data_IF_198567007281
#
_entry.id   IF_198567007281
#
_cell.length_a   1.000
_cell.length_b   1.000
_cell.length_c   1.000
_cell.angle_alpha   90.00
_cell.angle_beta   90.00
_cell.angle_gamma   90.00
#
_symmetry.space_group_name_H-M   'P 1'
#
loop_
_entity.id
_entity.type
_entity.pdbx_description
1 polymer ?
#
# COMPACT_ATOMS: atom_id res chain seq x y z
N UNK A 1 11.21 -8.92 -13.44
CA UNK A 1 11.96 -8.45 -12.07
C UNK A 1 11.78 -7.05 -11.58
N UNK A 2 12.66 -6.65 -12.76
CA UNK A 2 13.23 -5.28 -12.52
C UNK A 2 11.87 -3.83 -12.69
N UNK A 3 11.13 -3.97 -13.38
CA UNK A 3 9.95 -3.21 -13.48
C UNK A 3 8.42 -3.79 -12.45
N UNK A 4 8.52 -5.12 -12.20
CA UNK A 4 8.23 -5.07 -11.31
C UNK A 4 8.37 -4.64 -9.69
N UNK A 5 9.55 -4.28 -9.30
CA UNK A 5 10.42 -3.98 -8.26
C UNK A 5 10.03 -2.28 -8.28
N UNK A 6 9.64 -1.29 -9.43
CA UNK A 6 9.39 -0.37 -9.55
C UNK A 6 8.02 0.08 -8.80
N UNK A 7 7.00 -0.30 -8.94
CA UNK A 7 5.81 -0.42 -8.50
C UNK A 7 6.09 -0.62 -6.63
N UNK A 8 7.01 -1.26 -5.89
CA UNK A 8 6.82 -1.27 -4.80
C UNK A 8 7.89 -0.29 -4.32
N UNK A 9 8.68 -0.18 -5.14
CA UNK A 9 9.45 1.57 -5.22
C UNK A 9 8.56 2.45 -4.55
N UNK A 10 8.26 2.72 -5.29
CA UNK A 10 7.19 4.44 -5.51
C UNK A 10 6.11 3.82 -4.23
N UNK A 11 5.74 2.77 -4.16
CA UNK A 11 4.84 2.54 -2.65
C UNK A 11 5.66 2.80 -1.62
N UNK A 12 7.04 2.45 -1.36
CA UNK A 12 8.19 2.83 -0.49
C UNK A 12 8.18 4.51 0.08
N UNK A 13 8.38 5.24 -1.33
CA UNK A 13 8.84 6.58 -1.23
C UNK A 13 7.28 7.05 -0.62
N UNK A 14 6.40 6.62 -1.74
CA UNK A 14 4.88 7.61 -0.83
C UNK A 14 4.89 7.52 0.20
N UNK A 15 4.84 6.18 0.78
CA UNK A 15 4.84 5.89 1.78
C UNK A 15 5.52 6.50 3.28
N UNK A 16 6.52 6.33 3.18
CA UNK A 16 7.42 7.09 3.90
C UNK A 16 7.09 8.74 4.26
N UNK A 17 6.91 9.27 2.88
CA UNK A 17 6.69 10.53 2.62
C UNK A 17 5.07 10.59 3.64
N UNK A 18 4.64 10.32 2.86
CA UNK A 18 2.71 10.27 3.80
C UNK A 18 3.30 10.29 5.80
N UNK A 19 4.08 9.62 5.79
CA UNK A 19 4.23 9.18 7.80
C UNK A 19 5.04 10.67 7.80
N UNK A 20 5.95 10.97 7.19
CA UNK A 20 6.58 11.99 7.57
C UNK A 20 5.42 13.39 7.56
N UNK A 21 4.72 13.57 6.21
CA UNK A 21 3.73 14.76 6.41
C UNK A 21 2.55 14.52 7.54
N UNK A 22 2.51 13.52 8.01
CA UNK A 22 1.60 12.76 8.79
C UNK A 22 1.27 13.98 10.43
N UNK A 23 2.92 14.82 10.69
CA UNK A 23 2.68 15.56 11.38
C UNK A 23 2.89 16.67 11.42
N UNK A 24 2.05 17.52 10.23
CA UNK A 24 1.66 18.84 9.92
C UNK A 24 -0.04 18.49 9.86
N UNK A 25 -0.34 17.12 10.19
CA UNK A 25 -1.64 17.02 10.42
C UNK A 25 -2.85 17.00 11.60
N UNK A 26 -1.56 17.26 13.18
CA UNK A 26 -2.06 17.69 14.37
C UNK A 26 -1.35 16.24 14.84
N UNK A 27 -1.76 16.61 16.43
CA UNK A 27 -1.59 15.13 17.31
C UNK A 27 -2.43 13.83 16.85
N UNK A 28 -3.09 13.50 16.02
CA UNK A 28 -4.13 12.26 15.63
C UNK A 28 -3.90 12.45 13.90
N UNK A 29 -2.71 12.91 13.58
CA UNK A 29 -2.77 13.04 12.19
C UNK A 29 -1.65 11.64 11.30
N UNK A 30 -1.03 10.91 12.18
CA UNK A 30 -0.67 9.60 12.11
C UNK A 30 -1.68 8.71 12.07
N UNK A 31 -3.15 8.26 12.19
CA UNK A 31 -3.94 7.59 12.50
C UNK A 31 -4.76 7.86 11.49
N UNK A 32 -4.81 9.22 10.82
CA UNK A 32 -5.57 9.01 9.26
C UNK A 32 -4.69 8.32 8.07
N UNK A 33 -3.54 8.75 8.87
CA UNK A 33 -2.56 8.11 7.26
C UNK A 33 -2.41 6.88 7.68
N UNK A 34 -1.88 6.40 8.59
CA UNK A 34 -2.43 4.85 8.73
C UNK A 34 -3.57 3.93 8.31
N UNK A 35 -4.60 4.56 9.17
CA UNK A 35 -5.88 3.73 8.90
C UNK A 35 -6.72 3.96 7.26
N UNK A 36 -6.23 5.14 6.45
CA UNK A 36 -6.87 5.25 5.02
C UNK A 36 -5.76 5.02 3.90
N UNK A 37 -4.91 6.40 4.60
CA UNK A 37 -3.69 6.38 3.48
C UNK A 37 -2.71 5.38 2.93
N UNK A 38 -2.41 4.70 3.85
CA UNK A 38 -1.71 3.39 2.88
C UNK A 38 -2.46 2.28 2.86
N UNK A 39 -3.93 2.25 3.39
CA UNK A 39 -4.46 0.92 2.37
C UNK A 39 -4.90 1.61 0.86
N UNK A 40 -5.28 2.53 0.98
CA UNK A 40 -5.69 3.31 -0.41
C UNK A 40 -4.45 3.21 -1.14
N UNK A 41 -3.01 3.37 -0.52
CA UNK A 41 -2.36 3.36 -1.46
C UNK A 41 -2.00 2.17 -2.07
N UNK A 42 -1.96 1.17 -1.07
CA UNK A 42 -1.85 0.06 -1.65
C UNK A 42 -2.93 -0.79 -2.07
N UNK A 43 -3.95 -0.52 -2.21
CA UNK A 43 -5.42 -0.62 -3.09
C UNK A 43 -5.09 -0.04 -4.37
N UNK A 44 -4.83 1.01 -4.74
CA UNK A 44 -4.75 1.70 -5.56
C UNK A 44 -3.55 1.19 -6.53
N UNK A 45 -2.73 1.08 -6.30
CA UNK A 45 -1.22 0.71 -6.74
C UNK A 45 -1.53 -1.19 -7.04
N UNK A 46 -2.02 -1.96 -6.37
CA UNK A 46 -2.07 -3.38 -6.63
C UNK A 46 -3.03 -2.92 -7.73
N UNK A 47 -4.48 -2.21 -7.37
CA UNK A 47 -5.36 -2.38 -8.67
C UNK A 47 -4.71 -2.00 -9.94
N UNK A 48 -3.96 -1.14 -9.99
CA UNK A 48 -3.02 -0.24 -11.32
C UNK A 48 -2.01 -1.50 -11.54
N UNK A 49 -1.09 -2.03 -10.72
CA UNK A 49 0.10 -2.77 -11.57
C UNK A 49 -1.01 -4.12 -12.51
N UNK A 50 -1.87 -4.47 -11.47
CA UNK A 50 -2.69 -5.58 -12.04
C UNK A 50 -3.41 -5.32 -13.59
N UNK A 51 -3.93 -4.25 -13.45
CA UNK A 51 -4.54 -3.69 -15.18
C UNK A 51 -3.48 -3.70 -15.86
N UNK A 52 -2.32 -3.32 -15.55
CA UNK A 52 -1.11 -2.95 -16.55
C UNK A 52 -0.97 -4.20 -16.73
N UNK A 53 -0.40 -4.88 -15.83
CA UNK A 53 0.43 -6.70 -16.38
C UNK A 53 -0.31 -6.95 -16.48
N UNK A 54 -1.60 -6.99 -16.62
CA UNK A 54 -2.87 -8.20 -16.48
C UNK A 54 -2.44 -9.72 -16.44
N UNK A 55 -1.81 -9.01 -14.99
CA UNK A 55 -1.38 -10.48 -13.83
C UNK A 55 -1.66 -9.84 -12.63
N UNK A 56 -2.30 -11.13 -12.02
CA UNK A 56 -2.28 -11.22 -10.81
C UNK A 56 -0.59 -10.59 -9.95
N UNK A 57 -0.79 -10.24 -9.00
CA UNK A 57 0.70 -10.00 -8.31
C UNK A 57 0.76 -10.13 -6.37
N UNK A 58 0.43 -11.47 -6.28
CA UNK A 58 -0.07 -11.40 -4.70
C UNK A 58 1.27 -10.98 -3.84
N UNK A 59 2.38 -10.89 -4.36
CA UNK A 59 3.27 -9.69 -3.63
C UNK A 59 2.41 -8.43 -2.65
N UNK A 60 1.69 -7.62 -3.19
CA UNK A 60 0.89 -6.65 -2.95
C UNK A 60 0.06 -7.42 -1.32
N UNK A 61 0.15 -8.44 -1.15
CA UNK A 61 -0.42 -8.72 -0.10
C UNK A 61 0.73 -8.56 1.05
N UNK A 62 1.85 -8.49 0.76
CA UNK A 62 3.23 -9.14 1.46
C UNK A 62 4.25 -8.04 1.34
N UNK A 63 4.65 -7.48 0.17
CA UNK A 63 5.73 -6.13 0.40
C UNK A 63 5.56 -5.24 1.11
N UNK A 64 4.31 -4.58 0.82
CA UNK A 64 3.74 -2.93 1.48
C UNK A 64 3.67 -3.11 2.71
N UNK A 65 2.70 -4.21 3.19
CA UNK A 65 2.99 -4.22 4.89
C UNK A 65 4.56 -4.30 5.80
N UNK A 66 5.29 -5.37 4.77
CA UNK A 66 6.78 -5.45 5.26
C UNK A 66 7.55 -4.09 5.30
N UNK A 67 7.14 -3.25 4.17
CA UNK A 67 7.68 -1.97 4.13
C UNK A 67 6.91 -1.02 5.23
N UNK A 68 6.12 -0.98 5.42
CA UNK A 68 5.48 -0.20 6.37
C UNK A 68 5.52 -0.57 7.88
N UNK A 69 5.76 -1.55 8.27
CA UNK A 69 5.98 -2.21 9.31
C UNK A 69 7.68 -1.62 9.79
N UNK A 70 8.52 -1.63 8.86
CA UNK A 70 9.79 -1.42 8.80
C UNK A 70 10.13 0.08 8.67
N UNK A 71 9.04 1.06 7.69
CA UNK A 71 8.80 2.35 8.26
C UNK A 71 8.30 2.81 9.76
N UNK A 72 7.41 2.28 10.25
CA UNK A 72 6.34 2.31 11.50
C UNK A 72 7.54 2.07 12.51
N UNK A 73 8.67 1.69 12.40
CA UNK A 73 9.47 1.17 13.07
C UNK A 73 10.92 2.24 13.31
N UNK A 74 11.05 2.48 12.51
CA UNK A 74 11.99 3.98 12.14
C UNK A 74 11.62 5.28 12.31
N UNK A 75 10.28 5.33 12.09
CA UNK A 75 9.88 6.50 12.07
C UNK A 75 8.91 6.92 12.88
N UNK A 76 7.97 6.06 13.62
CA UNK A 76 7.08 6.19 14.99
C UNK A 76 7.00 5.03 15.51
N UNK A 77 6.24 4.62 16.65
CA UNK A 77 6.17 4.39 18.22
C UNK A 77 5.45 2.69 17.53
N UNK A 78 6.29 1.74 17.77
CA UNK A 78 6.11 0.44 17.97
C UNK A 78 4.58 -0.03 18.07
N UNK A 79 3.73 1.24 18.82
CA UNK A 79 1.74 0.97 18.84
C UNK A 79 1.35 0.57 17.46
N UNK A 80 2.08 1.50 16.92
CA UNK A 80 1.33 1.41 15.22
C UNK A 80 1.60 0.05 14.56
N UNK A 81 2.33 -0.64 14.93
CA UNK A 81 2.12 -1.96 14.00
C UNK A 81 0.95 -2.91 13.84
N UNK A 82 0.14 -2.38 14.70
CA UNK A 82 -1.76 -3.46 14.09
C UNK A 82 -1.84 -2.56 13.26
N UNK A 83 -1.76 -1.47 12.60
CA UNK A 83 -2.33 -1.16 11.37
C UNK A 83 -1.62 -1.66 10.04
N UNK A 84 -0.52 -2.01 10.34
CA UNK A 84 0.11 -3.21 9.08
C UNK A 84 -0.79 -3.71 8.29
N UNK A 85 -1.92 -4.12 9.42
CA UNK A 85 -2.70 -5.35 8.39
C UNK A 85 -4.11 -4.76 7.69
N UNK A 86 -4.20 -3.71 7.76
CA UNK A 86 -4.86 -2.89 6.79
C UNK A 86 -4.31 -2.10 5.51
N UNK A 87 -2.74 -2.32 5.58
CA UNK A 87 -2.02 -2.35 4.34
C UNK A 87 -2.38 -3.54 3.52
N UNK A 88 -2.23 -4.78 4.20
CA UNK A 88 -2.50 -6.26 3.57
C UNK A 88 -3.72 -5.90 3.16
N UNK A 89 -4.36 -5.82 3.43
CA UNK A 89 -6.17 -6.16 3.47
C UNK A 89 -6.38 -4.79 2.32
N UNK A 90 -5.49 -3.70 2.07
CA UNK A 90 -5.59 -2.85 0.65
C UNK A 90 -5.27 -3.18 -0.28
N UNK A 91 -3.85 -4.06 -0.15
CA UNK A 91 -3.16 -4.71 -1.30
C UNK A 91 -4.23 -5.81 -2.07
N UNK A 92 -4.63 -7.14 -0.78
CA UNK A 92 -6.06 -8.26 -0.90
C UNK A 92 -7.07 -7.42 -1.82
N UNK A 93 -7.95 -6.16 -1.74
CA UNK A 93 -8.85 -5.84 -2.02
C UNK A 93 -8.47 -5.09 -3.36
N UNK A 94 -7.07 -4.42 -3.93
CA UNK A 94 -6.72 -3.69 -5.35
C UNK A 94 -6.65 -5.09 -6.06
N UNK A 95 -5.98 -5.74 -5.56
CA UNK A 95 -5.79 -7.40 -6.60
C UNK A 95 -7.04 -8.11 -7.03
N UNK A 96 -8.18 -7.73 -6.25
CA UNK A 96 -9.44 -8.10 -6.83
C UNK A 96 -10.35 -6.84 -7.56
N UNK A 97 -10.00 -5.84 -7.52
CA UNK A 97 -10.41 -4.54 -8.01
C UNK A 97 -9.48 -4.91 -9.33
N UNK A 98 -8.42 -5.00 -9.75
CA UNK A 98 -7.48 -5.26 -10.58
C UNK A 98 -7.95 -6.14 -12.08
N UNK A 99 -8.33 -7.23 -10.72
CA UNK A 99 -9.00 -8.34 -11.51
C UNK A 99 -10.12 -8.09 -12.47
N UNK A 100 -11.27 -7.59 -11.50
CA UNK A 100 -12.73 -7.16 -11.99
C UNK A 100 -12.48 -6.54 -13.08
N UNK A 101 -11.62 -5.31 -12.86
CA UNK A 101 -11.45 -4.54 -14.44
C UNK A 101 -10.58 -5.14 -15.53
N UNK A 102 -9.40 -6.15 -15.51
CA UNK A 102 -9.36 -6.72 -16.42
C UNK A 102 -10.21 -7.97 -17.20
N UNK A 103 -11.05 -8.19 -16.56
CA UNK A 103 -12.04 -9.08 -17.08
C UNK A 103 -13.26 -8.57 -17.42
N UNK A 104 -14.02 -7.31 -17.11
CA UNK A 104 -14.64 -6.33 -17.72
C UNK A 104 -13.72 -5.88 -18.86
N UNK A 105 -13.12 -5.99 -19.59
CA UNK A 105 -12.31 -5.59 -21.01
C UNK A 105 -12.70 -6.50 -21.70
N UNK A 106 -12.21 -7.60 -21.23
CA UNK A 106 -12.22 -9.00 -22.29
C UNK A 106 -13.54 -9.68 -22.80
N UNK A 107 -14.68 -9.09 -21.97
CA UNK A 107 -16.27 -9.54 -22.05
C UNK A 107 -16.66 -8.33 -23.37
#
# INVERSE_FOLDING_TARGET
>A
MLAESAVFGIFAVVSAAMLLASSLLGPAGWAVVLLLGHPLLSLALAAWDTVRSEKVNWLWCVVPPVVQALEILVFMNPTALPFVVLVALGGALGLGLGYAIVRARRV
#
